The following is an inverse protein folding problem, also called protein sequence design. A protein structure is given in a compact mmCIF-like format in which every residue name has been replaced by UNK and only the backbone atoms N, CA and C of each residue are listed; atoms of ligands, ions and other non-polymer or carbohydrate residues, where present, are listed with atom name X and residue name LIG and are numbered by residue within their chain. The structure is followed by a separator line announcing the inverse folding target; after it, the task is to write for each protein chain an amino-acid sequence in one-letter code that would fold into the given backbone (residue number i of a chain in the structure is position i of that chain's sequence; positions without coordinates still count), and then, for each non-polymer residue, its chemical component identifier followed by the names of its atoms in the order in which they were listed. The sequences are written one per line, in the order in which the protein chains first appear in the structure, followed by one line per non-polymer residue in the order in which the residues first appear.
data_IF_085777114406
#
_entry.id   IF_085777114406
#
_cell.length_a   1.000
_cell.length_b   1.000
_cell.length_c   1.000
_cell.angle_alpha   90.00
_cell.angle_beta   90.00
_cell.angle_gamma   90.00
#
_symmetry.space_group_name_H-M   'P 1'
#
loop_
_entity.id
_entity.type
_entity.pdbx_description
1 polymer ?
#
# COMPACT_ATOMS: atom_id res chain seq x y z
N UNK A 1 3.87 15.35 69.78
CA UNK A 1 3.37 14.28 68.94
C UNK A 1 2.23 14.82 68.10
N UNK A 2 2.86 15.01 67.30
CA UNK A 2 1.79 16.07 65.84
C UNK A 2 1.15 14.62 64.79
N UNK A 3 -0.01 14.31 64.91
CA UNK A 3 -0.37 12.96 63.99
C UNK A 3 -0.31 13.84 62.58
N UNK A 4 0.64 13.42 61.14
CA UNK A 4 0.26 13.78 60.06
C UNK A 4 -1.07 12.85 59.85
N UNK A 5 -1.77 14.02 59.30
CA UNK A 5 -3.11 13.25 58.83
C UNK A 5 -2.74 12.65 57.19
N UNK A 6 -2.37 11.38 56.80
CA UNK A 6 -2.14 11.38 55.22
C UNK A 6 -3.70 11.97 54.95
N UNK A 7 -3.80 12.54 54.02
CA UNK A 7 -4.33 13.32 53.04
C UNK A 7 -4.74 12.03 51.67
N UNK A 8 -5.96 11.44 51.62
CA UNK A 8 -5.93 10.27 50.24
C UNK A 8 -5.62 10.58 49.43
N UNK A 9 -4.29 10.42 48.79
CA UNK A 9 -4.24 10.65 47.26
C UNK A 9 -5.34 9.98 46.18
N UNK A 10 -5.87 11.21 45.88
CA UNK A 10 -7.01 10.61 44.91
C UNK A 10 -6.65 11.11 43.40
N UNK A 11 -5.30 9.61 43.02
CA UNK A 11 -5.14 9.29 41.70
C UNK A 11 -5.80 8.58 40.76
N UNK A 12 -6.81 8.91 40.73
CA UNK A 12 -8.01 8.88 39.70
C UNK A 12 -8.11 9.58 38.59
N UNK A 13 -7.77 9.90 37.44
CA UNK A 13 -7.79 10.61 36.24
C UNK A 13 -8.75 9.35 35.67
N UNK A 14 -10.14 8.98 36.20
CA UNK A 14 -10.71 8.13 35.38
C UNK A 14 -11.99 9.00 35.30
N UNK A 15 -12.76 8.68 34.38
CA UNK A 15 -14.05 8.94 33.47
C UNK A 15 -14.81 8.37 34.31
N UNK A 16 -16.55 8.57 34.77
CA UNK A 16 -17.26 7.76 35.61
C UNK A 16 -17.46 6.94 33.88
N UNK A 17 -17.78 5.33 34.55
CA UNK A 17 -18.23 4.28 33.30
C UNK A 17 -18.80 4.85 32.29
N UNK A 18 -20.08 5.81 32.35
CA UNK A 18 -21.42 6.34 31.58
C UNK A 18 -20.28 7.14 31.13
N UNK A 19 -19.83 8.22 31.31
CA UNK A 19 -19.43 9.31 30.37
C UNK A 19 -17.82 9.02 30.11
N UNK A 20 -17.07 7.89 30.01
CA UNK A 20 -15.98 7.55 29.59
C UNK A 20 -16.34 7.69 27.91
N UNK A 21 -15.21 8.25 27.39
CA UNK A 21 -14.83 8.34 25.80
C UNK A 21 -14.34 6.90 25.35
N UNK A 22 -13.69 6.22 26.43
CA UNK A 22 -13.34 4.66 25.65
C UNK A 22 -14.60 4.14 25.74
N UNK A 23 -14.34 2.95 24.73
CA UNK A 23 -15.46 1.80 24.39
C UNK A 23 -14.54 0.30 23.99
N UNK A 24 -15.08 -1.10 24.51
CA UNK A 24 -14.24 -1.86 24.17
C UNK A 24 -14.56 -2.39 22.74
N UNK A 25 -13.73 -2.40 21.79
CA UNK A 25 -14.24 -3.50 20.92
C UNK A 25 -14.39 -4.96 21.15
N UNK A 26 -15.82 -5.12 21.41
CA UNK A 26 -16.12 -6.82 20.91
C UNK A 26 -15.60 -7.61 19.71
N UNK A 27 -15.98 -7.26 18.79
CA UNK A 27 -15.92 -8.10 17.42
C UNK A 27 -14.21 -8.25 17.76
N UNK A 28 -14.01 -9.70 16.68
CA UNK A 28 -12.29 -9.94 17.13
C UNK A 28 -12.34 -10.16 15.30
N UNK A 29 -12.94 -10.06 14.34
CA UNK A 29 -12.91 -10.45 12.95
C UNK A 29 -13.58 -8.98 12.44
N UNK A 30 -12.75 -8.60 10.99
CA UNK A 30 -13.26 -7.87 10.19
C UNK A 30 -12.84 -8.18 8.58
N UNK A 31 -14.13 -7.99 8.03
CA UNK A 31 -13.83 -7.83 6.23
C UNK A 31 -14.14 -6.56 5.95
N UNK A 32 -13.19 -5.91 5.32
CA UNK A 32 -13.07 -4.76 4.92
C UNK A 32 -13.40 -4.88 3.20
N UNK A 33 -14.29 -3.95 2.34
CA UNK A 33 -14.00 -3.64 0.90
C UNK A 33 -13.49 -2.34 0.86
N UNK A 34 -12.82 -1.80 0.20
CA UNK A 34 -11.82 -0.86 0.38
C UNK A 34 -11.54 -0.12 -1.45
N UNK A 35 -12.04 0.96 -1.34
CA UNK A 35 -11.34 1.59 -2.59
C UNK A 35 -10.49 3.22 -2.28
N UNK A 36 -9.74 3.24 -3.23
CA UNK A 36 -9.16 4.41 -3.45
C UNK A 36 -8.09 5.17 -4.44
N UNK A 37 -6.55 5.62 -4.30
CA UNK A 37 -6.06 5.53 -5.46
C UNK A 37 -4.57 5.34 -5.18
N UNK A 38 -3.86 4.58 -5.90
CA UNK A 38 -2.67 4.05 -5.74
C UNK A 38 -1.84 5.31 -6.50
N UNK A 39 -0.59 5.80 -6.22
CA UNK A 39 0.15 6.95 -6.70
C UNK A 39 1.66 6.19 -7.05
N UNK A 40 1.38 5.54 -8.53
CA UNK A 40 3.12 5.35 -8.38
C UNK A 40 3.95 6.33 -8.03
N UNK A 41 5.22 6.05 -8.17
CA UNK A 41 6.69 6.54 -8.09
C UNK A 41 6.79 5.92 -10.19
N UNK A 42 7.34 7.27 -10.18
CA UNK A 42 8.21 7.13 -12.14
C UNK A 42 9.08 6.32 -11.80
N UNK A 43 9.46 5.34 -11.91
CA UNK A 43 10.62 4.57 -12.74
C UNK A 43 11.81 5.26 -13.50
N UNK A 44 12.65 4.85 -13.91
CA UNK A 44 13.80 5.55 -14.35
C UNK A 44 13.19 5.75 -16.04
N UNK A 45 12.46 4.45 -16.54
CA UNK A 45 12.61 3.77 -17.91
C UNK A 45 10.67 4.27 -18.07
N UNK A 46 9.99 4.50 -17.00
CA UNK A 46 8.66 4.88 -17.50
C UNK A 46 8.07 3.42 -17.35
N UNK A 47 8.69 2.05 -16.91
CA UNK A 47 8.08 1.25 -17.83
C UNK A 47 7.24 0.52 -16.86
N UNK A 48 7.66 0.88 -15.51
CA UNK A 48 6.89 -0.18 -14.21
C UNK A 48 5.23 0.49 -14.30
N UNK A 49 4.61 -0.52 -13.67
CA UNK A 49 2.94 0.25 -13.50
C UNK A 49 2.75 1.59 -13.20
N UNK A 50 1.99 2.23 -13.70
CA UNK A 50 1.60 3.27 -13.40
C UNK A 50 0.73 3.42 -12.24
N UNK A 51 0.27 4.93 -11.95
CA UNK A 51 -0.74 5.46 -10.78
C UNK A 51 -2.32 4.97 -10.89
N UNK A 52 -2.83 4.66 -10.97
CA UNK A 52 -4.62 4.30 -10.76
C UNK A 52 -5.34 4.24 -9.53
N UNK A 53 -6.61 3.84 -10.10
CA UNK A 53 -7.64 3.28 -8.87
C UNK A 53 -7.54 2.27 -8.42
N UNK A 54 -7.21 1.93 -7.20
CA UNK A 54 -6.96 0.29 -6.67
C UNK A 54 -8.29 0.41 -5.81
N UNK A 55 -8.66 -1.00 -5.76
CA UNK A 55 -9.85 -1.63 -4.73
C UNK A 55 -9.21 -3.11 -4.66
N UNK A 56 -9.73 -3.15 -3.32
CA UNK A 56 -10.02 -4.62 -3.07
C UNK A 56 -10.60 -4.98 -1.68
N UNK A 57 -9.83 -6.38 -0.98
CA UNK A 57 -10.68 -6.72 0.28
C UNK A 57 -9.43 -7.11 1.61
N UNK A 58 -9.99 -6.35 2.38
CA UNK A 58 -8.99 -6.79 3.81
C UNK A 58 -9.50 -7.41 4.77
N UNK A 59 -8.69 -9.06 5.22
CA UNK A 59 -9.32 -9.29 6.39
C UNK A 59 -7.96 -8.97 7.53
N UNK A 60 -8.88 -9.12 8.65
CA UNK A 60 -7.94 -8.38 9.98
C UNK A 60 -8.66 -9.57 11.02
N UNK A 61 -8.29 -10.41 11.70
CA UNK A 61 -8.51 -11.31 13.08
C UNK A 61 -7.60 -10.68 13.70
N UNK A 62 -8.21 -9.94 15.17
CA UNK A 62 -7.66 -9.94 16.31
C UNK A 62 -7.58 -10.87 17.33
N UNK A 63 -6.50 -11.84 17.69
CA UNK A 63 -6.26 -12.57 18.76
C UNK A 63 -5.68 -12.21 19.86
N UNK A 64 -5.54 -11.17 20.40
CA UNK A 64 -6.02 -10.90 21.58
C UNK A 64 -5.08 -9.05 21.70
N UNK A 65 -5.51 -8.41 22.54
CA UNK A 65 -4.87 -6.77 22.84
C UNK A 65 -5.03 -5.45 21.89
N UNK A 66 -3.93 -5.36 21.45
CA UNK A 66 -4.23 -4.29 20.60
C UNK A 66 -3.82 -4.77 19.04
N UNK A 67 -3.08 -6.10 19.18
CA UNK A 67 -2.69 -6.58 17.88
C UNK A 67 -3.74 -6.96 16.90
N UNK A 68 -3.57 -6.97 15.33
CA UNK A 68 -4.69 -7.78 14.81
C UNK A 68 -3.53 -8.36 13.39
N UNK A 69 -3.67 -9.33 13.28
CA UNK A 69 -2.97 -9.92 12.05
C UNK A 69 -4.16 -9.28 10.86
N UNK A 70 -3.76 -9.45 9.50
CA UNK A 70 -4.59 -8.92 8.62
C UNK A 70 -3.71 -9.62 7.09
N UNK A 71 -4.74 -9.77 5.78
CA UNK A 71 -4.67 -10.10 4.78
C UNK A 71 -5.10 -9.20 3.91
N UNK A 72 -5.02 -9.24 2.65
CA UNK A 72 -5.26 -8.34 1.95
C UNK A 72 -4.94 -8.69 0.52
N UNK A 73 -5.49 -8.30 -0.41
CA UNK A 73 -5.96 -8.59 -1.83
C UNK A 73 -6.21 -7.52 -2.24
N UNK A 74 -5.65 -6.52 -3.50
CA UNK A 74 -5.94 -5.50 -3.95
C UNK A 74 -5.48 -5.40 -5.42
N UNK A 75 -6.40 -4.86 -6.47
CA UNK A 75 -6.06 -4.20 -7.59
C UNK A 75 -6.03 -2.76 -7.96
N UNK A 76 -4.76 -2.43 -8.64
CA UNK A 76 -4.45 -1.23 -9.43
C UNK A 76 -4.70 -1.70 -10.46
N UNK A 77 -5.99 -0.60 -11.19
CA UNK A 77 -6.35 0.14 -12.45
C UNK A 77 -5.18 0.54 -13.47
N UNK A 78 -4.74 0.56 -13.56
CA UNK A 78 -2.52 1.05 -13.86
C UNK A 78 -2.46 0.58 -15.61
N UNK A 79 -1.45 1.54 -16.56
CA UNK A 79 -1.03 1.37 -17.25
C UNK A 79 0.31 1.16 -17.62
N UNK A 80 0.92 0.60 -18.21
CA UNK A 80 2.04 0.24 -18.33
C UNK A 80 2.61 0.61 -20.15
N UNK A 81 3.90 1.40 -20.05
CA UNK A 81 4.34 1.82 -21.34
C UNK A 81 5.06 0.82 -22.03
N UNK A 82 5.14 0.77 -23.28
CA UNK A 82 6.13 -0.22 -23.76
C UNK A 82 7.35 0.02 -24.69
N UNK A 83 8.19 0.18 -24.48
CA UNK A 83 9.46 0.90 -25.06
C UNK A 83 9.97 -0.32 -26.04
N UNK A 84 10.52 -0.02 -27.32
CA UNK A 84 11.41 -0.91 -28.41
C UNK A 84 13.11 -0.45 -28.23
N UNK A 85 13.88 -0.82 -27.46
CA UNK A 85 15.40 -0.37 -27.31
C UNK A 85 15.80 -0.01 -28.76
N UNK A 86 15.44 -0.51 -30.23
CA UNK A 86 15.92 -0.62 -31.03
C UNK A 86 15.85 0.27 -31.66
N UNK A 87 14.38 1.36 -31.41
CA UNK A 87 14.10 2.45 -32.12
C UNK A 87 14.94 3.94 -32.33
N UNK A 88 14.75 4.39 -32.98
CA UNK A 88 15.68 5.95 -32.69
C UNK A 88 15.54 6.43 -31.61
N UNK A 89 16.49 7.30 -30.92
CA UNK A 89 16.06 8.10 -29.76
C UNK A 89 15.80 9.47 -29.76
N UNK A 90 15.78 9.71 -31.16
CA UNK A 90 15.27 11.14 -31.67
C UNK A 90 14.62 10.57 -32.58
N UNK A 91 13.08 11.70 -32.77
CA UNK A 91 11.85 11.55 -33.60
C UNK A 91 11.14 12.71 -34.11
N UNK A 92 10.86 13.09 -35.31
CA UNK A 92 9.95 14.47 -35.35
C UNK A 92 8.82 14.61 -34.67
N UNK A 93 8.51 15.67 -33.64
CA UNK A 93 7.25 15.76 -33.28
C UNK A 93 6.71 15.04 -32.48
N UNK A 94 7.65 14.14 -31.71
CA UNK A 94 7.61 13.57 -30.48
C UNK A 94 8.70 14.33 -29.40
N UNK A 95 8.09 14.02 -27.92
CA UNK A 95 8.62 14.53 -27.00
C UNK A 95 10.14 13.91 -26.39
N UNK A 96 11.18 14.69 -26.53
CA UNK A 96 12.75 13.87 -26.14
C UNK A 96 12.12 12.18 -25.16
N UNK A 97 12.58 11.47 -25.13
CA UNK A 97 12.32 10.05 -24.43
C UNK A 97 10.93 9.45 -24.60
N UNK A 98 10.38 10.05 -25.72
CA UNK A 98 8.98 9.03 -26.13
C UNK A 98 9.16 8.73 -27.72
N UNK A 99 10.39 8.58 -28.19
CA UNK A 99 10.96 7.91 -29.35
C UNK A 99 11.12 6.55 -29.36
N UNK A 100 11.15 5.84 -28.71
CA UNK A 100 11.40 4.41 -28.29
C UNK A 100 10.31 3.59 -27.66
N UNK A 101 8.82 4.57 -27.59
CA UNK A 101 7.41 4.16 -27.34
C UNK A 101 6.85 3.78 -28.21
N UNK A 102 6.17 2.39 -28.01
CA UNK A 102 5.83 1.64 -29.22
C UNK A 102 4.43 1.58 -28.96
N UNK A 103 3.79 1.88 -27.56
CA UNK A 103 1.93 2.01 -26.71
C UNK A 103 2.33 1.91 -25.49
N UNK A 104 1.18 2.43 -24.67
CA UNK A 104 0.85 2.21 -24.10
C UNK A 104 -0.45 1.59 -23.56
N UNK A 105 -0.13 0.39 -22.55
CA UNK A 105 -1.47 -0.70 -22.34
C UNK A 105 -1.97 -0.95 -21.05
N UNK A 106 -3.71 -0.93 -21.28
CA UNK A 106 -4.17 -1.26 -19.68
C UNK A 106 -3.30 -2.41 -19.24
N UNK A 107 -2.76 -2.44 -18.14
CA UNK A 107 -2.20 -3.34 -17.52
C UNK A 107 -2.63 -3.37 -15.55
N UNK A 108 -3.25 -4.12 -15.78
CA UNK A 108 -3.75 -4.09 -13.54
C UNK A 108 -2.63 -5.08 -13.20
N UNK A 109 -2.24 -3.80 -11.77
CA UNK A 109 -1.69 -4.43 -11.33
C UNK A 109 -2.27 -4.74 -9.50
N UNK A 110 -1.69 -6.20 -9.15
CA UNK A 110 -2.59 -6.77 -8.28
C UNK A 110 -1.32 -6.69 -6.48
N UNK A 111 -1.82 -6.85 -5.76
CA UNK A 111 -1.05 -6.72 -4.38
C UNK A 111 -1.75 -8.25 -3.44
N UNK A 112 -0.80 -8.44 -2.91
CA UNK A 112 -0.98 -10.05 -2.25
C UNK A 112 -0.43 -9.51 -0.65
N UNK A 113 -0.95 -9.30 -0.12
CA UNK A 113 -0.61 -9.07 1.56
C UNK A 113 -0.69 -9.70 2.60
N UNK A 114 0.38 -9.99 3.18
CA UNK A 114 0.33 -10.35 4.63
C UNK A 114 0.70 -9.32 5.90
N UNK A 115 0.01 -9.50 7.05
CA UNK A 115 0.73 -8.16 8.32
C UNK A 115 0.22 -8.18 9.47
N UNK A 116 0.83 -7.41 10.06
CA UNK A 116 0.37 -6.70 11.59
C UNK A 116 -0.21 -5.84 11.57
N UNK A 117 -1.31 -5.20 12.03
CA UNK A 117 -1.71 -3.64 12.47
C UNK A 117 -1.79 -3.91 14.28
N UNK A 118 -1.68 -2.35 14.67
CA UNK A 118 -1.29 -2.29 16.39
C UNK A 118 -2.17 -1.00 16.35
N UNK A 119 -3.25 -1.24 17.07
CA UNK A 119 -4.63 -0.28 17.46
C UNK A 119 -3.60 0.55 18.78
N UNK A 120 -3.49 1.76 18.38
CA UNK A 120 -2.68 2.74 19.00
C UNK A 120 -3.54 2.97 20.15
N UNK A 121 -5.28 2.80 20.44
CA UNK A 121 -6.05 2.81 20.99
C UNK A 121 -5.95 1.74 22.35
N UNK A 122 -5.57 0.82 21.83
CA UNK A 122 -5.29 -0.89 22.75
C UNK A 122 -6.68 -1.79 21.99
N UNK A 123 -7.28 -2.32 23.23
CA UNK A 123 -8.31 -3.36 22.62
C UNK A 123 -10.19 -2.47 22.42
N UNK A 124 -9.65 -0.51 22.87
CA UNK A 124 -10.68 0.16 22.37
C UNK A 124 -10.71 1.08 21.80
N UNK A 125 -11.78 1.91 21.44
CA UNK A 125 -12.24 2.95 20.49
C UNK A 125 -12.03 4.19 21.64
N UNK A 126 -11.10 5.15 21.15
CA UNK A 126 -11.41 6.98 21.70
C UNK A 126 -12.56 7.75 21.05
N UNK A 127 -13.43 7.93 21.62
CA UNK A 127 -14.58 8.70 20.73
C UNK A 127 -15.09 7.98 19.61
N UNK A 128 -14.81 6.55 19.44
CA UNK A 128 -15.32 5.33 18.49
C UNK A 128 -14.32 5.90 17.43
N UNK A 129 -13.08 6.52 17.34
CA UNK A 129 -12.20 6.35 16.56
C UNK A 129 -11.09 5.65 17.03
N UNK A 130 -10.10 4.47 16.03
CA UNK A 130 -9.32 3.95 16.29
C UNK A 130 -8.29 3.78 15.70
N UNK A 131 -7.17 4.86 15.98
CA UNK A 131 -6.01 4.87 15.28
C UNK A 131 -4.95 3.25 15.29
N UNK A 132 -4.65 3.15 13.81
CA UNK A 132 -3.66 2.19 14.17
C UNK A 132 -2.52 2.65 12.91
N UNK A 133 -1.36 1.02 13.40
CA UNK A 133 -0.54 1.57 12.63
C UNK A 133 -0.37 0.23 12.11
N UNK A 134 -0.06 -0.16 10.64
CA UNK A 134 0.57 -1.04 9.67
C UNK A 134 1.69 -1.83 9.48
N UNK A 135 2.56 -3.02 8.76
CA UNK A 135 3.23 -3.78 8.81
C UNK A 135 3.41 -4.89 8.47
N UNK A 136 3.42 -5.14 6.76
CA UNK A 136 3.55 -6.00 6.29
C UNK A 136 4.43 -6.35 5.25
N UNK A 137 4.31 -7.35 4.50
CA UNK A 137 5.20 -8.15 3.22
C UNK A 137 4.05 -8.78 2.76
N UNK A 138 4.38 -9.02 1.16
CA UNK A 138 3.55 -9.56 0.23
C UNK A 138 4.36 -9.69 -1.43
N UNK A 139 3.23 -9.95 -2.05
CA UNK A 139 3.95 -10.00 -3.67
C UNK A 139 3.24 -8.78 -4.41
N UNK A 140 3.83 -8.09 -5.42
CA UNK A 140 3.00 -7.17 -6.17
C UNK A 140 3.16 -7.78 -7.50
N UNK A 141 2.00 -8.31 -8.02
CA UNK A 141 2.33 -9.08 -9.82
C UNK A 141 1.20 -8.48 -10.54
N UNK A 142 1.66 -8.51 -12.29
CA UNK A 142 0.75 -8.39 -13.33
C UNK A 142 0.21 -10.29 -13.69
N UNK A 143 0.50 -10.72 -13.19
CA UNK A 143 0.15 -12.46 -13.71
C UNK A 143 0.99 -12.29 -15.17
N UNK A 144 1.40 -11.56 -15.51
CA UNK A 144 1.93 -12.21 -17.10
C UNK A 144 3.14 -12.55 -17.22
N UNK A 145 3.92 -13.59 -17.84
CA UNK A 145 4.72 -14.32 -17.77
C UNK A 145 5.87 -13.67 -19.14
N UNK A 146 5.25 -13.22 -20.07
CA UNK A 146 5.61 -12.96 -21.38
C UNK A 146 6.55 -11.06 -21.09
N UNK A 147 7.73 -11.47 -21.31
CA UNK A 147 7.97 -10.29 -22.17
C UNK A 147 7.49 -9.27 -23.00
N UNK A 148 7.88 -7.77 -23.06
CA UNK A 148 7.63 -7.44 -23.88
C UNK A 148 8.49 -7.06 -25.26
N UNK A 149 8.10 -6.32 -26.58
CA UNK A 149 9.13 -6.34 -27.24
C UNK A 149 10.65 -5.57 -26.88
N UNK A 150 10.92 -4.96 -25.73
CA UNK A 150 11.87 -4.45 -25.22
C UNK A 150 12.35 -5.55 -23.89
N UNK A 151 11.97 -6.49 -24.04
CA UNK A 151 12.31 -7.68 -23.21
C UNK A 151 11.79 -7.32 -21.74
N UNK A 152 11.37 -6.21 -21.25
CA UNK A 152 11.12 -5.66 -19.94
C UNK A 152 9.60 -6.90 -19.28
N UNK A 153 9.70 -7.47 -18.47
CA UNK A 153 8.97 -7.61 -17.67
C UNK A 153 8.91 -7.81 -16.33
N UNK A 154 7.50 -7.33 -16.00
CA UNK A 154 7.30 -7.24 -14.60
C UNK A 154 6.91 -8.21 -13.50
N UNK A 155 6.14 -9.17 -13.94
CA UNK A 155 5.76 -10.22 -13.14
C UNK A 155 5.47 -9.95 -11.99
N UNK A 156 6.19 -11.16 -11.07
CA UNK A 156 5.95 -11.48 -9.55
C UNK A 156 6.88 -10.75 -8.85
N UNK A 157 6.99 -9.79 -8.01
CA UNK A 157 8.18 -8.75 -7.08
C UNK A 157 7.29 -9.03 -5.43
N UNK A 158 8.51 -9.29 -4.65
CA UNK A 158 8.17 -9.39 -3.56
C UNK A 158 8.30 -7.90 -3.21
N UNK A 159 7.16 -7.13 -2.47
CA UNK A 159 6.93 -5.93 -2.12
C UNK A 159 6.76 -5.90 -0.14
N UNK A 160 7.25 -4.87 0.48
CA UNK A 160 7.12 -4.62 1.35
C UNK A 160 5.94 -3.24 1.68
N UNK A 161 4.80 -3.77 3.20
CA UNK A 161 4.21 -2.78 2.94
C UNK A 161 3.84 -2.16 4.54
N UNK A 162 3.97 -0.66 4.53
CA UNK A 162 3.56 0.14 5.65
C UNK A 162 2.52 1.05 5.99
N UNK A 163 1.85 1.46 6.41
CA UNK A 163 1.38 2.39 6.62
C UNK A 163 0.28 2.86 8.21
N UNK A 164 -0.49 3.63 7.85
CA UNK A 164 -1.37 4.10 8.99
C UNK A 164 -3.13 4.47 9.09
N UNK A 165 -3.67 4.27 9.55
CA UNK A 165 -5.07 3.94 9.28
C UNK A 165 -6.02 4.72 10.66
N UNK A 166 -6.99 5.03 10.38
CA UNK A 166 -8.36 5.33 11.45
C UNK A 166 -9.53 4.62 11.00
N UNK A 167 -9.82 3.86 11.78
CA UNK A 167 -11.33 3.17 12.06
C UNK A 167 -12.28 3.97 12.73
N UNK A 168 -13.54 4.27 12.12
CA UNK A 168 -14.91 5.19 12.69
C UNK A 168 -15.74 3.85 13.15
N UNK A 169 -15.77 3.79 14.35
CA UNK A 169 -16.74 2.22 14.96
C UNK A 169 -17.81 3.13 16.04
N UNK A 170 -19.02 3.52 15.17
CA UNK A 170 -19.79 4.02 15.45
C UNK A 170 -20.71 3.06 16.19
N UNK A 171 -20.59 1.39 16.74
CA UNK A 171 -21.41 0.89 16.95
C UNK A 171 -22.41 -0.05 16.35
N UNK A 172 -22.68 -1.47 16.03
CA UNK A 172 -22.81 -2.11 15.75
C UNK A 172 -22.24 -3.16 14.78
N UNK A 173 -22.30 -3.52 13.54
CA UNK A 173 -21.56 -4.88 12.70
C UNK A 173 -21.22 -4.00 11.56
N UNK A 174 -20.65 -2.63 11.56
CA UNK A 174 -20.59 -1.98 10.54
C UNK A 174 -19.49 -0.75 11.03
N UNK A 175 -18.98 -0.66 10.08
CA UNK A 175 -17.41 0.27 10.51
C UNK A 175 -16.61 1.15 9.19
N UNK A 176 -16.32 2.19 9.52
CA UNK A 176 -15.62 2.51 8.06
C UNK A 176 -14.27 2.93 8.81
N UNK A 177 -13.20 2.92 7.59
CA UNK A 177 -11.72 3.09 8.08
C UNK A 177 -11.55 3.96 6.67
N UNK A 178 -10.43 4.65 6.97
CA UNK A 178 -9.88 4.77 6.15
C UNK A 178 -8.15 5.13 6.50
N UNK A 179 -7.00 4.48 5.34
CA UNK A 179 -6.15 4.17 5.16
C UNK A 179 -5.17 5.03 4.47
N UNK A 180 -4.00 5.22 4.98
CA UNK A 180 -2.40 5.81 3.94
C UNK A 180 -1.51 4.27 4.27
N UNK A 181 -1.07 3.84 3.11
CA UNK A 181 -0.24 2.64 3.24
C UNK A 181 0.70 2.82 1.72
N UNK A 182 1.74 2.23 2.08
CA UNK A 182 2.75 2.45 0.77
C UNK A 182 2.79 1.35 0.63
N UNK A 183 3.96 0.68 -0.41
CA UNK A 183 4.49 -0.66 -1.19
C UNK A 183 5.50 -0.37 -1.51
N UNK A 184 6.75 -0.69 -1.18
CA UNK A 184 8.19 -0.83 -1.54
C UNK A 184 8.29 -2.39 -2.44
N UNK A 185 8.31 -2.25 -3.54
CA UNK A 185 9.08 -3.25 -4.16
C UNK A 185 10.00 -3.12 -5.46
N UNK A 186 10.81 -3.56 -5.68
CA UNK A 186 11.90 -3.51 -6.59
C UNK A 186 11.82 -3.83 -7.99
N UNK A 187 11.69 -2.74 -9.33
CA UNK A 187 11.74 -3.19 -10.70
C UNK A 187 13.13 -3.47 -11.23
N UNK A 188 12.95 -4.16 -12.00
CA UNK A 188 14.33 -5.25 -12.70
C UNK A 188 14.11 -4.64 -14.12
N UNK A 189 15.39 -4.01 -14.66
CA UNK A 189 15.18 -4.02 -16.43
C UNK A 189 15.96 -4.79 -16.87
N UNK A 190 15.78 -4.93 -18.29
CA UNK A 190 16.08 -5.94 -19.26
C UNK A 190 17.76 -5.91 -19.67
N UNK A 191 18.69 -6.43 -20.15
CA UNK A 191 19.81 -5.82 -20.37
C UNK A 191 19.62 -5.35 -22.01
N UNK A 192 18.62 -5.22 -22.64
CA UNK A 192 18.50 -4.89 -23.58
C UNK A 192 18.30 -3.16 -23.53
N UNK A 193 18.33 -2.60 -22.52
CA UNK A 193 17.43 -1.10 -22.08
C UNK A 193 19.39 -0.66 -22.33
N UNK A 194 20.21 -1.07 -21.97
CA UNK A 194 21.77 -0.97 -21.95
C UNK A 194 22.49 -1.02 -23.41
N UNK A 195 21.71 -1.67 -24.43
CA UNK A 195 22.45 -1.93 -25.35
C UNK A 195 21.81 -0.72 -26.68
N UNK A 196 22.93 0.03 -27.19
CA UNK A 196 22.78 1.29 -28.06
C UNK A 196 22.35 0.49 -29.42
N UNK A 197 20.95 1.50 -29.59
CA UNK A 197 20.16 1.44 -31.05
C UNK A 197 21.77 1.62 -32.33
N UNK A 198 20.71 1.11 -33.20
CA UNK A 198 21.80 1.50 -34.51
C UNK A 198 22.32 3.43 -34.69
N UNK A 199 21.38 3.87 -34.51
CA UNK A 199 21.77 5.86 -34.24
C UNK A 199 22.49 5.90 -32.54
N UNK A 200 23.06 5.15 -31.99
CA UNK A 200 23.55 5.08 -30.79
C UNK A 200 23.39 5.43 -29.57
N UNK A 201 21.51 5.42 -29.50
CA UNK A 201 20.76 5.99 -28.56
C UNK A 201 20.89 4.50 -27.36
N UNK A 202 20.54 4.96 -26.15
CA UNK A 202 19.89 4.38 -25.17
C UNK A 202 19.37 4.57 -24.27
N UNK A 203 18.71 3.84 -23.73
CA UNK A 203 17.29 3.67 -23.00
C UNK A 203 18.13 4.31 -21.31
N UNK A 204 19.16 3.42 -20.94
CA UNK A 204 20.31 3.48 -19.87
C UNK A 204 21.52 3.51 -19.97
N UNK A 205 22.08 4.29 -19.47
CA UNK A 205 23.53 4.31 -19.49
C UNK A 205 24.30 2.97 -18.64
N UNK A 206 25.31 2.41 -18.93
CA UNK A 206 25.88 1.85 -17.70
C UNK A 206 26.59 2.20 -16.82
N UNK A 207 26.64 3.35 -16.30
CA UNK A 207 26.41 3.80 -14.47
C UNK A 207 25.13 3.64 -14.17
N UNK A 208 23.53 3.66 -14.92
CA UNK A 208 22.67 3.51 -14.19
C UNK A 208 22.16 1.92 -13.56
N UNK A 209 21.58 1.83 -12.43
CA UNK A 209 21.51 0.41 -11.66
C UNK A 209 20.44 0.01 -12.70
N UNK A 210 20.22 -1.49 -12.92
CA UNK A 210 19.23 -2.78 -13.37
C UNK A 210 18.21 -2.57 -12.49
N UNK A 211 18.23 -2.18 -10.96
CA UNK A 211 17.15 -2.54 -10.20
C UNK A 211 16.69 -0.64 -9.82
N UNK A 212 15.64 -0.82 -9.58
CA UNK A 212 14.97 0.55 -9.17
C UNK A 212 14.22 -0.09 -7.94
N UNK A 213 14.47 0.78 -6.65
CA UNK A 213 13.16 0.64 -5.54
C UNK A 213 11.98 1.89 -5.64
N UNK A 214 10.90 1.23 -5.79
CA UNK A 214 9.93 2.25 -6.08
C UNK A 214 9.09 2.27 -4.70
N UNK A 215 8.81 3.46 -4.85
CA UNK A 215 8.10 3.66 -3.47
C UNK A 215 7.02 4.16 -3.41
N UNK A 216 5.84 3.73 -3.37
CA UNK A 216 4.55 3.57 -3.40
C UNK A 216 3.18 3.94 -2.69
N UNK A 217 2.83 5.31 -2.67
CA UNK A 217 1.86 5.40 -1.15
C UNK A 217 0.25 5.19 -2.32
N UNK A 218 -0.70 4.96 -1.46
CA UNK A 218 -1.89 4.46 -1.79
C UNK A 218 -3.12 5.40 -0.77
N UNK A 219 -4.15 6.02 -0.96
CA UNK A 219 -4.88 6.59 0.15
C UNK A 219 -6.43 5.51 0.00
N UNK A 220 -6.93 4.72 0.75
CA UNK A 220 -8.45 4.41 0.72
C UNK A 220 -8.96 4.54 2.01
N UNK A 221 -10.42 4.41 1.20
CA UNK A 221 -11.73 4.18 2.39
C UNK A 221 -12.48 3.22 2.07
N UNK A 222 -12.91 2.67 2.95
CA UNK A 222 -13.37 1.04 3.21
C UNK A 222 -14.46 1.03 4.09
N UNK A 223 -15.15 -0.28 3.99
CA UNK A 223 -16.62 -0.08 5.16
C UNK A 223 -15.61 -0.94 5.09
N UNK A 224 -16.39 -1.72 6.38
CA UNK A 224 -15.72 -3.23 6.96
C UNK A 224 -17.35 -3.77 8.10
N UNK A 225 -17.23 -5.01 7.80
CA UNK A 225 -17.99 -5.80 8.34
C UNK A 225 -17.43 -6.55 9.62
N UNK A 226 -17.85 -5.92 10.78
CA UNK A 226 -17.28 -7.20 11.94
C UNK A 226 -18.16 -8.32 12.52
N UNK A 227 -17.42 -9.11 13.07
CA UNK A 227 -18.26 -10.41 13.54
C UNK A 227 -17.00 -10.73 14.73
N UNK A 228 -17.86 -11.91 15.06
CA UNK A 228 -17.09 -12.95 16.29
C UNK A 228 -17.54 -13.78 16.52
N UNK A 229 -16.74 -15.24 16.20
CA UNK A 229 -17.15 -16.00 16.55
C UNK A 229 -16.92 -16.92 17.76
#
# INVERSE_FOLDING_TARGET
MTALSAAPLRAQVGYDPPSSPYRDLRQTQELTFFSGYFRAKADPARVAPQSGPIFGALYQWRPSGPMHLNVSVSRVSSERRVLDPDLPGTCSGVPAGDCKLIDTFQWPLYFIDGGLALALTGARSFYHLVPEVKLGAGVATDFHSQADVGQFQFGTRFAFNWGAGIRWVPGGAFQVRADLSNHLYAVKYPGTYYVPAPDKSVIFTNTQSQTAWLNNPSITIGISYLFSR
#
